data_IF_193283190175
#
_entry.id   IF_193283190175
#
_cell.length_a   1.000
_cell.length_b   1.000
_cell.length_c   1.000
_cell.angle_alpha   90.00
_cell.angle_beta   90.00
_cell.angle_gamma   90.00
#
_symmetry.space_group_name_H-M   'P 1'
#
loop_
_entity.id
_entity.type
_entity.pdbx_description
1 polymer ?
#
# COMPACT_ATOMS: atom_id res chain seq x y z
N UNK A 1 17.27 -7.38 8.56
CA UNK A 1 16.75 -6.32 7.70
C UNK A 1 16.18 -5.00 7.62
N UNK A 2 14.56 -5.09 8.25
CA UNK A 2 14.14 -3.86 8.37
C UNK A 2 14.27 -3.04 9.64
N UNK A 3 14.33 -3.83 10.98
CA UNK A 3 14.63 -3.41 11.76
C UNK A 3 16.50 -2.58 11.86
N UNK A 4 17.30 -3.44 11.15
CA UNK A 4 18.65 -3.40 10.74
C UNK A 4 18.51 -1.93 10.17
N UNK A 5 17.60 -1.68 9.25
CA UNK A 5 17.63 -0.11 8.33
C UNK A 5 18.10 -0.60 6.71
N UNK A 6 17.83 -2.04 7.18
CA UNK A 6 18.71 -2.63 5.54
C UNK A 6 18.04 -2.89 4.12
N UNK A 7 16.31 -2.93 4.96
CA UNK A 7 15.36 -1.89 4.04
C UNK A 7 14.24 -1.59 4.21
N UNK A 8 13.97 -0.46 3.19
CA UNK A 8 12.98 0.60 3.82
C UNK A 8 11.71 0.07 3.27
N UNK A 9 11.36 -0.72 4.02
CA UNK A 9 9.63 -1.23 3.74
C UNK A 9 8.54 0.28 3.30
N UNK A 10 9.13 1.44 3.91
CA UNK A 10 8.19 2.59 3.33
C UNK A 10 8.21 3.21 1.99
N UNK A 11 8.91 2.99 1.53
CA UNK A 11 9.48 3.23 -0.46
C UNK A 11 8.63 1.96 -1.12
N UNK A 12 7.80 0.51 -0.38
CA UNK A 12 6.87 -0.16 -1.14
C UNK A 12 5.70 0.59 -1.03
N UNK A 13 5.30 1.13 -0.29
CA UNK A 13 3.77 1.50 -0.20
C UNK A 13 3.59 2.67 -1.34
N UNK A 14 2.77 2.78 -2.29
CA UNK A 14 2.18 3.46 -3.44
C UNK A 14 0.63 3.85 -2.73
N UNK A 15 -0.24 3.28 -2.44
CA UNK A 15 -1.09 3.68 -1.42
C UNK A 15 -1.13 4.10 -0.14
N UNK A 16 -2.51 4.57 0.46
CA UNK A 16 -2.64 4.43 1.73
C UNK A 16 -4.20 4.77 1.99
N UNK A 17 -4.51 4.00 2.26
CA UNK A 17 -6.27 4.30 2.80
C UNK A 17 -6.50 3.56 4.22
N UNK A 18 -8.00 5.06 5.07
CA UNK A 18 -8.13 4.46 5.89
C UNK A 18 -8.77 2.91 5.94
N UNK A 19 -8.94 2.02 7.12
CA UNK A 19 -9.58 0.83 6.91
C UNK A 19 -10.66 0.45 6.44
N UNK A 20 -11.62 1.65 6.79
CA UNK A 20 -12.96 1.44 6.28
C UNK A 20 -13.03 2.01 5.17
N UNK A 21 -12.38 1.86 4.39
CA UNK A 21 -11.74 2.07 2.91
C UNK A 21 -11.39 0.65 1.82
N UNK A 22 -11.47 -0.23 2.96
CA UNK A 22 -11.10 -1.87 2.47
C UNK A 22 -11.63 -2.19 0.84
N UNK A 23 -12.52 -1.85 0.18
CA UNK A 23 -13.08 -2.11 -0.89
C UNK A 23 -13.06 -1.63 -1.83
N UNK A 24 -12.27 0.03 -1.25
CA UNK A 24 -11.51 1.16 -2.76
C UNK A 24 -10.17 0.26 -2.29
N UNK A 25 -9.56 0.28 -1.93
CA UNK A 25 -8.09 -0.10 -1.61
C UNK A 25 -7.60 -1.85 -2.49
N UNK A 26 -8.98 -2.68 -2.36
CA UNK A 26 -8.59 -3.76 -3.33
C UNK A 26 -8.91 -3.44 -4.82
N UNK A 27 -9.87 -2.02 -4.94
CA UNK A 27 -10.20 -1.38 -6.31
C UNK A 27 -9.04 -0.89 -6.84
N UNK A 28 -7.41 -0.32 -6.76
CA UNK A 28 -6.52 -0.05 -7.78
C UNK A 28 -6.01 -1.07 -8.19
N UNK A 29 -5.89 -2.14 -7.40
CA UNK A 29 -5.48 -3.89 -7.96
C UNK A 29 -5.89 -4.14 -9.08
N UNK A 30 -7.31 -3.69 -9.38
CA UNK A 30 -7.98 -4.07 -10.71
C UNK A 30 -7.34 -3.59 -11.90
N UNK A 31 -5.86 -2.74 -12.35
CA UNK A 31 -5.31 -2.17 -13.21
C UNK A 31 -4.12 -1.44 -12.57
N UNK A 32 -3.15 -2.54 -11.85
CA UNK A 32 -2.18 -2.00 -10.96
C UNK A 32 -1.03 -1.32 -11.91
N UNK A 33 -1.11 -1.75 -13.77
CA UNK A 33 0.33 -0.75 -14.23
C UNK A 33 -0.01 0.45 -14.08
N UNK A 34 -1.83 0.54 -15.05
CA UNK A 34 -2.20 1.95 -15.21
C UNK A 34 -2.94 2.56 -13.55
N UNK A 35 -2.48 2.09 -12.61
CA UNK A 35 -3.06 2.90 -11.53
C UNK A 35 -1.54 2.96 -10.40
N UNK A 36 -0.29 2.71 -10.91
CA UNK A 36 1.05 2.35 -10.22
C UNK A 36 0.81 2.10 -8.83
N UNK A 37 -0.04 0.51 -8.84
CA UNK A 37 -0.22 0.04 -7.64
C UNK A 37 1.06 -0.64 -7.52
N UNK A 38 1.67 -1.20 -6.66
CA UNK A 38 2.39 -1.97 -5.63
C UNK A 38 2.18 -2.78 -4.42
N UNK A 39 1.73 -1.16 -3.55
CA UNK A 39 1.32 -1.95 -2.06
C UNK A 39 -0.03 -0.88 -1.72
N UNK A 40 -0.63 -1.42 -0.69
CA UNK A 40 -1.50 -0.54 -0.33
C UNK A 40 -1.92 -0.32 1.29
N UNK A 41 -1.54 0.19 1.91
CA UNK A 41 -1.41 0.07 3.75
C UNK A 41 -2.94 0.56 3.94
N UNK A 42 -3.51 -0.05 5.08
CA UNK A 42 -4.98 0.41 5.69
C UNK A 42 -4.39 0.53 6.86
N UNK A 43 -4.90 1.91 7.67
CA UNK A 43 -4.53 1.88 8.67
C UNK A 43 -5.86 2.72 9.40
N UNK A 44 -6.05 1.79 10.66
CA UNK A 44 -7.18 2.34 11.80
C UNK A 44 -6.61 3.77 12.21
N UNK A 45 -7.49 4.81 12.14
CA UNK A 45 -6.93 6.22 12.91
C UNK A 45 -7.43 5.98 14.16
#
# INVERSE_FOLDING_TARGET
>A
MVEAGQLDAGHLITHRFALDDVTQAYGVFADPVRGGALKAVLTRT
#
